data_IF_052802008853
#
_entry.id   IF_052802008853
#
_cell.length_a   1.000
_cell.length_b   1.000
_cell.length_c   1.000
_cell.angle_alpha   90.00
_cell.angle_beta   90.00
_cell.angle_gamma   90.00
#
_symmetry.space_group_name_H-M   'P 1'
#
loop_
_entity.id
_entity.type
_entity.pdbx_description
1 polymer ?
#
# COMPACT_ATOMS: atom_id res chain seq x y z
N UNK A 1 -33.09 25.77 -8.54
CA UNK A 1 -31.83 25.01 -7.53
C UNK A 1 -30.66 24.52 -8.44
N UNK A 2 -29.75 25.76 -7.70
CA UNK A 2 -28.29 25.55 -8.34
C UNK A 2 -27.71 24.12 -8.42
N UNK A 3 -27.44 23.67 -9.71
CA UNK A 3 -26.92 22.27 -9.67
C UNK A 3 -25.48 22.27 -9.78
N UNK A 4 -24.83 22.44 -8.17
CA UNK A 4 -23.09 22.97 -7.90
C UNK A 4 -22.06 21.24 -8.40
N UNK A 5 -22.39 21.30 -10.02
CA UNK A 5 -20.96 20.29 -9.59
C UNK A 5 -19.99 20.63 -9.06
N UNK A 6 -19.64 19.85 -8.17
CA UNK A 6 -18.66 20.10 -7.63
C UNK A 6 -17.09 19.19 -8.28
N UNK A 7 -16.60 20.22 -9.13
CA UNK A 7 -14.96 19.87 -9.55
C UNK A 7 -14.14 19.89 -8.63
N UNK A 8 -14.10 19.30 -7.53
CA UNK A 8 -13.14 18.53 -6.63
C UNK A 8 -11.77 18.05 -7.56
N UNK A 9 -10.71 19.44 -7.03
CA UNK A 9 -9.90 18.78 -6.88
C UNK A 9 -8.82 17.73 -6.57
N UNK A 10 -9.42 16.23 -7.45
CA UNK A 10 -8.95 15.04 -6.95
C UNK A 10 -7.92 14.87 -7.27
N UNK A 11 -6.19 14.61 -6.33
CA UNK A 11 -5.08 14.23 -6.78
C UNK A 11 -5.00 13.07 -8.03
N UNK A 12 -4.21 13.89 -8.67
CA UNK A 12 -3.92 12.67 -10.32
C UNK A 12 -3.87 11.24 -9.63
N UNK A 13 -4.40 10.35 -10.94
CA UNK A 13 -4.62 9.35 -10.16
C UNK A 13 -3.44 8.85 -11.44
N UNK A 14 -2.06 8.13 -10.81
CA UNK A 14 -1.11 7.29 -11.04
C UNK A 14 -1.47 5.83 -11.24
N UNK A 15 -2.07 5.64 -12.92
CA UNK A 15 -2.28 3.78 -13.22
C UNK A 15 -0.53 3.62 -12.96
N UNK A 16 -0.38 2.38 -12.25
CA UNK A 16 0.49 1.53 -12.33
C UNK A 16 1.30 0.04 -12.94
N UNK A 17 1.92 -0.39 -13.55
CA UNK A 17 1.72 -1.79 -14.27
C UNK A 17 2.04 -2.72 -12.75
N UNK A 18 1.78 -3.90 -12.70
CA UNK A 18 1.78 -4.87 -11.68
C UNK A 18 2.96 -4.71 -11.35
N UNK A 19 3.96 -4.87 -12.59
CA UNK A 19 5.92 -4.69 -11.99
C UNK A 19 6.36 -3.67 -11.22
N UNK A 20 5.56 -2.01 -11.50
CA UNK A 20 5.52 -1.47 -10.85
C UNK A 20 5.16 -1.25 -9.45
N UNK A 21 4.01 -1.91 -8.78
CA UNK A 21 3.40 -1.87 -8.02
C UNK A 21 4.14 -2.79 -7.07
N UNK A 22 4.88 -4.11 -7.61
CA UNK A 22 5.92 -5.15 -6.78
C UNK A 22 6.83 -4.32 -6.37
N UNK A 23 7.45 -3.51 -7.55
CA UNK A 23 8.60 -3.31 -7.24
C UNK A 23 8.52 -1.70 -5.80
N UNK A 24 7.34 -0.88 -6.13
CA UNK A 24 7.13 0.38 -5.32
C UNK A 24 6.55 -0.38 -4.11
N UNK A 25 6.02 -1.52 -3.54
CA UNK A 25 5.59 -2.58 -2.86
C UNK A 25 6.99 -3.04 -1.97
N UNK A 26 7.64 -3.61 -2.87
CA UNK A 26 9.25 -3.90 -1.76
C UNK A 26 10.20 -2.87 -1.43
N UNK A 27 10.44 -1.79 -2.68
CA UNK A 27 11.11 -0.60 -1.44
C UNK A 27 10.25 -0.34 -0.37
N UNK A 28 9.43 0.01 -0.12
CA UNK A 28 8.73 0.39 0.52
C UNK A 28 8.81 -0.52 1.78
N UNK A 29 8.52 -1.91 1.77
CA UNK A 29 9.08 -2.57 2.98
C UNK A 29 10.19 -2.67 3.08
N UNK A 30 11.22 -2.52 2.32
CA UNK A 30 13.10 -2.36 2.78
C UNK A 30 12.72 -1.26 3.58
N UNK A 31 12.43 -0.10 3.46
CA UNK A 31 12.64 1.06 3.56
C UNK A 31 12.16 1.46 5.14
N UNK A 32 10.66 1.02 5.46
CA UNK A 32 10.23 0.39 6.91
C UNK A 32 10.66 -0.58 8.12
N UNK A 33 10.80 -1.44 7.06
CA UNK A 33 11.02 -2.64 7.62
C UNK A 33 11.86 -3.57 7.21
N UNK A 34 12.95 -3.34 6.54
CA UNK A 34 14.44 -3.90 6.63
C UNK A 34 13.75 -5.55 5.74
N UNK A 35 12.74 -5.44 5.26
CA UNK A 35 12.66 -6.83 4.58
C UNK A 35 12.41 -6.79 3.04
N UNK A 36 12.21 -7.65 2.49
CA UNK A 36 11.65 -7.39 1.41
C UNK A 36 10.12 -7.65 1.10
N UNK A 37 9.51 -7.17 0.13
CA UNK A 37 7.94 -7.13 0.23
C UNK A 37 7.68 -8.82 0.18
N UNK A 38 7.77 -9.64 -0.64
CA UNK A 38 7.46 -11.22 0.04
C UNK A 38 7.60 -11.81 0.91
N UNK A 39 8.95 -11.34 1.94
CA UNK A 39 9.10 -11.64 3.29
C UNK A 39 8.10 -10.78 3.91
N UNK A 40 7.32 -9.48 3.59
CA UNK A 40 6.54 -9.02 4.80
C UNK A 40 5.27 -10.21 4.05
N UNK A 41 5.08 -10.10 2.83
CA UNK A 41 3.46 -10.91 3.14
C UNK A 41 3.31 -12.19 3.82
N UNK A 42 4.52 -12.84 3.43
CA UNK A 42 4.88 -14.33 4.09
C UNK A 42 4.41 -14.05 5.52
N UNK A 43 5.15 -13.22 6.57
CA UNK A 43 5.05 -13.52 8.20
C UNK A 43 4.04 -12.41 8.09
N UNK A 44 3.31 -11.38 7.17
CA UNK A 44 2.00 -11.20 7.64
C UNK A 44 0.86 -12.48 7.66
N UNK A 45 1.12 -13.11 6.75
CA UNK A 45 0.23 -14.41 6.36
C UNK A 45 0.08 -15.41 7.68
N UNK A 46 1.46 -15.61 8.38
CA UNK A 46 1.92 -16.31 9.94
C UNK A 46 1.06 -15.44 10.96
N UNK A 47 1.15 -14.52 10.58
CA UNK A 47 0.55 -13.06 11.82
C UNK A 47 1.28 -12.31 12.43
N UNK A 48 2.80 -12.11 12.11
CA UNK A 48 3.56 -11.88 12.70
C UNK A 48 3.12 -10.03 13.41
N UNK A 49 2.30 -9.54 12.54
CA UNK A 49 1.92 -8.29 12.67
C UNK A 49 0.37 -7.79 13.47
N UNK A 50 0.20 -9.09 14.10
CA UNK A 50 -1.50 -9.40 14.80
C UNK A 50 -1.19 -7.88 15.93
N UNK A 51 -2.14 -7.30 15.95
CA UNK A 51 -2.01 -5.83 17.10
C UNK A 51 -0.96 -5.01 16.74
N UNK A 52 -0.49 -5.14 15.86
CA UNK A 52 1.06 -3.88 15.44
C UNK A 52 0.51 -3.35 14.12
N UNK A 53 -0.40 -3.71 13.57
CA UNK A 53 -0.82 -2.95 12.29
C UNK A 53 -0.53 -1.42 12.22
N UNK A 54 -0.79 -0.82 13.59
CA UNK A 54 -0.58 0.89 13.91
C UNK A 54 0.20 1.06 13.93
N UNK A 55 1.48 0.34 13.66
CA UNK A 55 3.04 0.30 14.06
C UNK A 55 3.20 1.28 12.75
N UNK A 56 4.05 2.62 12.80
CA UNK A 56 3.73 3.49 11.66
C UNK A 56 4.81 2.65 10.34
N UNK A 57 5.96 1.89 10.40
CA UNK A 57 6.02 1.07 9.33
C UNK A 57 5.26 -0.31 9.12
N UNK A 58 4.25 -0.85 9.60
CA UNK A 58 3.28 -1.72 9.01
C UNK A 58 2.07 -1.25 8.49
N UNK A 59 1.91 -0.14 9.24
CA UNK A 59 0.63 0.78 8.39
C UNK A 59 1.11 1.22 6.91
N UNK A 60 2.16 1.87 7.43
CA UNK A 60 2.76 2.54 5.39
C UNK A 60 2.86 1.22 4.70
N UNK A 61 2.95 0.21 4.64
CA UNK A 61 3.60 -0.92 4.33
C UNK A 61 2.08 -1.19 3.57
N UNK A 62 1.16 -1.84 4.59
CA UNK A 62 -0.16 -2.23 5.08
C UNK A 62 -1.10 -1.41 3.57
N UNK A 63 -0.61 -0.26 3.42
CA UNK A 63 -1.72 0.95 3.07
C UNK A 63 -1.33 0.79 1.86
N UNK A 64 -0.32 0.08 0.70
CA UNK A 64 0.00 -0.74 -0.66
C UNK A 64 -0.51 -1.90 -0.94
N UNK A 65 -0.64 -3.00 -0.20
CA UNK A 65 -2.41 -3.81 -0.37
C UNK A 65 -2.48 -3.96 -1.25
N UNK A 66 -3.41 -2.83 -1.29
CA UNK A 66 -4.61 -2.86 -2.79
C UNK A 66 -3.92 -2.49 -4.00
N UNK A 67 -2.51 -2.16 -3.91
CA UNK A 67 -2.15 -1.86 -5.77
C UNK A 67 -1.44 -3.50 -5.90
N UNK A 68 -0.99 -4.55 -5.16
CA UNK A 68 -1.00 -5.68 -5.39
C UNK A 68 -2.28 -6.66 -5.88
N UNK A 69 -3.38 -6.27 -5.12
CA UNK A 69 -4.51 -7.56 -4.83
C UNK A 69 -5.29 -6.62 -6.12
N UNK A 70 -5.45 -6.99 -7.65
CA UNK A 70 -5.87 -6.71 -8.45
C UNK A 70 -7.40 -7.72 -7.93
N UNK A 71 -8.29 -6.68 -8.75
CA UNK A 71 -9.86 -7.08 -8.73
C UNK A 71 -10.35 -8.43 -9.00
#
# INVERSE_FOLDING_TARGET
>A
MANTTIDEDLPEVHWVTDEEARATFDRVARHYLTMSGEEFLQVRKEGQFAGRECERGVSRVLALLPLLEDC
#
